data_IF_802064427203
#
_entry.id   IF_802064427203
#
_cell.length_a   1.000
_cell.length_b   1.000
_cell.length_c   1.000
_cell.angle_alpha   90.00
_cell.angle_beta   90.00
_cell.angle_gamma   90.00
#
_symmetry.space_group_name_H-M   'P 1'
#
loop_
_entity.id
_entity.type
_entity.pdbx_description
1 polymer ?
#
# COMPACT_ATOMS: atom_id res chain seq x y z
N UNK A 1 12.61 4.72 -19.71
CA UNK A 1 11.89 6.05 -19.92
C UNK A 1 11.41 6.49 -18.35
N UNK A 2 11.37 7.53 -18.11
CA UNK A 2 11.00 8.55 -16.48
C UNK A 2 9.40 8.94 -17.01
N UNK A 3 8.64 8.07 -17.00
CA UNK A 3 7.17 8.67 -17.33
C UNK A 3 6.69 7.28 -17.07
N UNK A 4 5.26 7.22 -16.49
CA UNK A 4 4.09 6.39 -16.94
C UNK A 4 3.34 6.34 -18.26
N UNK A 5 3.34 5.39 -18.65
CA UNK A 5 3.17 4.53 -20.60
C UNK A 5 1.54 4.86 -20.41
N UNK A 6 1.12 5.20 -19.99
CA UNK A 6 -0.92 5.26 -20.25
C UNK A 6 -0.95 6.70 -19.41
N UNK A 7 -2.35 7.22 -20.47
CA UNK A 7 -2.54 8.62 -19.94
C UNK A 7 -4.29 8.59 -19.87
N UNK A 8 -5.13 9.18 -18.94
CA UNK A 8 -4.64 9.89 -18.31
C UNK A 8 -4.10 8.77 -16.89
N UNK A 9 -3.07 9.82 -16.32
CA UNK A 9 -3.17 8.70 -15.31
C UNK A 9 -2.96 10.27 -13.84
N UNK A 10 -3.50 9.42 -12.49
CA UNK A 10 -3.53 10.04 -11.58
C UNK A 10 -3.11 9.26 -10.28
N UNK A 11 -2.02 9.67 -9.37
CA UNK A 11 -1.92 9.22 -8.37
C UNK A 11 -2.43 9.65 -7.05
N UNK A 12 -2.91 8.45 -6.26
CA UNK A 12 -3.39 8.82 -4.76
C UNK A 12 -2.89 8.35 -3.70
N UNK A 13 -2.37 9.34 -3.08
CA UNK A 13 -1.78 8.99 -1.79
C UNK A 13 -2.49 9.16 -0.73
N UNK A 14 -1.95 7.66 0.02
CA UNK A 14 -2.88 7.59 1.32
C UNK A 14 -1.31 7.81 2.56
N UNK A 15 -1.87 8.05 3.86
CA UNK A 15 -1.14 8.33 5.08
C UNK A 15 -0.58 6.59 5.56
N UNK A 16 -0.61 6.79 6.84
CA UNK A 16 -0.17 5.42 7.41
C UNK A 16 -1.62 5.52 8.32
N UNK A 17 -2.05 6.32 8.40
CA UNK A 17 -4.63 6.37 9.19
C UNK A 17 -5.12 6.43 8.37
N UNK A 18 -4.79 5.83 6.64
CA UNK A 18 -5.21 5.97 5.74
C UNK A 18 -6.14 7.31 5.39
N UNK A 19 -5.60 8.15 5.54
CA UNK A 19 -6.06 9.81 5.14
C UNK A 19 -5.47 9.58 3.69
N UNK A 20 -6.84 10.21 2.74
CA UNK A 20 -6.14 10.61 0.83
C UNK A 20 -5.30 11.77 1.14
N UNK A 21 -4.74 12.11 0.35
CA UNK A 21 -4.20 13.83 -0.19
C UNK A 21 -5.54 14.23 -0.85
N UNK A 22 -6.37 15.00 -0.49
CA UNK A 22 -7.41 15.45 -0.91
C UNK A 22 -7.04 16.32 -1.86
N UNK A 23 -6.30 17.48 -2.00
CA UNK A 23 -5.74 17.97 -3.61
C UNK A 23 -5.28 16.81 -4.78
N UNK A 24 -4.95 15.40 -4.47
CA UNK A 24 -4.72 14.57 -5.36
C UNK A 24 -6.44 13.85 -5.83
N UNK A 25 -7.16 13.47 -4.83
CA UNK A 25 -8.49 13.38 -5.20
C UNK A 25 -9.17 14.16 -6.11
N UNK A 26 -9.17 15.51 -5.38
CA UNK A 26 -9.90 16.14 -5.84
C UNK A 26 -9.57 16.84 -7.24
N UNK A 27 -8.27 17.14 -7.82
CA UNK A 27 -7.82 16.66 -9.05
C UNK A 27 -8.93 15.50 -9.64
N UNK A 28 -8.57 14.34 -9.41
CA UNK A 28 -9.14 13.17 -10.41
C UNK A 28 -10.08 13.49 -10.52
N UNK A 29 -10.69 13.83 -9.67
CA UNK A 29 -12.76 13.61 -10.40
C UNK A 29 -13.02 14.75 -10.94
N UNK A 30 -11.84 16.40 -10.92
CA UNK A 30 -12.46 17.12 -11.45
C UNK A 30 -12.12 17.29 -13.26
N UNK A 31 -10.56 16.46 -13.23
CA UNK A 31 -10.38 16.12 -14.71
C UNK A 31 -10.80 14.71 -15.54
N UNK A 32 -11.19 13.95 -14.88
CA UNK A 32 -11.75 13.07 -15.11
C UNK A 32 -13.46 13.42 -15.46
N UNK A 33 -14.27 14.00 -14.95
CA UNK A 33 -15.13 14.68 -15.39
C UNK A 33 -14.79 15.43 -16.78
N UNK A 34 -13.96 16.50 -16.67
CA UNK A 34 -13.68 17.42 -17.40
C UNK A 34 -13.07 17.26 -18.95
N UNK A 35 -12.69 15.60 -18.89
CA UNK A 35 -12.46 14.28 -20.07
C UNK A 35 -13.65 13.36 -20.69
N UNK A 36 -14.60 13.81 -19.57
CA UNK A 36 -15.90 12.81 -19.62
C UNK A 36 -15.03 10.94 -19.76
N UNK A 37 -14.71 10.78 -18.52
CA UNK A 37 -14.22 9.23 -18.49
C UNK A 37 -15.42 8.71 -18.06
N UNK A 38 -15.63 7.60 -19.21
CA UNK A 38 -16.46 6.63 -18.68
C UNK A 38 -15.67 5.47 -17.67
N UNK A 39 -14.70 5.35 -17.66
CA UNK A 39 -14.09 4.20 -17.17
C UNK A 39 -12.80 4.69 -16.54
N UNK A 40 -12.59 3.96 -14.94
CA UNK A 40 -11.48 4.38 -14.41
C UNK A 40 -10.71 3.18 -13.59
N UNK A 41 -9.36 2.23 -14.37
CA UNK A 41 -8.87 1.18 -13.84
C UNK A 41 -7.41 2.06 -12.52
N UNK A 42 -8.03 1.25 -11.61
CA UNK A 42 -7.57 1.92 -10.39
C UNK A 42 -6.47 0.25 -10.05
N UNK A 43 -5.54 0.81 -9.53
CA UNK A 43 -4.40 -0.10 -9.09
C UNK A 43 -3.74 0.26 -7.70
N UNK A 44 -4.27 -0.36 -7.06
CA UNK A 44 -3.53 -0.15 -5.40
C UNK A 44 -2.61 -1.07 -4.99
N UNK A 45 -1.07 -0.69 -4.79
CA UNK A 45 0.05 -1.42 -3.97
C UNK A 45 1.01 -0.44 -3.19
N UNK A 46 1.58 -0.67 -2.18
CA UNK A 46 2.03 -0.18 -1.51
C UNK A 46 3.53 0.63 -1.86
N UNK A 47 4.02 1.25 -1.44
CA UNK A 47 5.71 1.40 -2.19
C UNK A 47 6.84 0.90 -1.94
N UNK A 48 6.83 -0.03 -1.13
CA UNK A 48 7.89 -1.26 -0.91
C UNK A 48 9.15 -0.51 -0.87
N UNK A 49 9.36 0.37 -0.04
CA UNK A 49 10.53 1.46 0.66
C UNK A 49 10.58 2.65 0.38
N UNK A 50 9.99 2.69 -1.41
CA UNK A 50 10.51 4.14 -2.15
C UNK A 50 9.70 3.98 -3.28
N UNK A 51 9.15 5.56 -3.75
CA UNK A 51 7.91 6.05 -4.70
C UNK A 51 8.53 5.62 -5.69
N UNK A 52 9.36 5.51 -6.05
CA UNK A 52 10.14 4.87 -7.09
C UNK A 52 9.70 3.45 -7.51
N UNK A 53 10.05 2.83 -6.56
CA UNK A 53 9.62 1.47 -7.22
C UNK A 53 8.39 1.06 -7.54
N UNK A 54 7.54 2.05 -6.57
CA UNK A 54 6.16 2.15 -6.61
C UNK A 54 5.31 2.50 -7.64
N UNK A 55 6.04 3.51 -8.40
CA UNK A 55 5.54 4.03 -10.18
C UNK A 55 5.97 3.21 -10.99
N UNK A 56 7.37 2.73 -10.89
CA UNK A 56 7.62 1.24 -11.86
C UNK A 56 6.61 0.43 -12.24
N UNK A 57 6.58 -0.26 -11.18
CA UNK A 57 5.40 -0.79 -10.74
C UNK A 57 3.67 -1.07 -11.19
N UNK A 58 3.57 0.35 -10.91
CA UNK A 58 2.18 0.76 -11.69
C UNK A 58 2.51 1.10 -13.19
N UNK A 59 3.69 1.66 -13.48
CA UNK A 59 3.86 1.60 -15.32
C UNK A 59 4.08 0.34 -15.76
N UNK A 60 4.80 -0.57 -15.15
CA UNK A 60 4.60 -2.25 -16.03
C UNK A 60 3.05 -2.74 -16.07
N UNK A 61 2.09 -2.47 -14.94
CA UNK A 61 0.82 -3.02 -14.68
C UNK A 61 0.13 -2.57 -15.52
N UNK A 62 -0.14 -1.09 -16.05
CA UNK A 62 -0.88 -0.54 -16.53
C UNK A 62 -0.20 -0.71 -18.75
N UNK A 63 0.90 -0.65 -18.53
CA UNK A 63 1.60 -0.57 -20.33
C UNK A 63 0.78 -1.61 -21.16
N UNK A 64 0.21 -2.83 -20.58
CA UNK A 64 -0.62 -3.89 -21.71
C UNK A 64 -2.15 -3.18 -21.85
N UNK A 65 -2.37 -2.30 -20.72
CA UNK A 65 -3.82 -1.95 -20.91
C UNK A 65 -4.35 -1.36 -22.21
N UNK A 66 -3.71 -0.27 -23.41
CA UNK A 66 -3.94 -0.12 -24.55
C UNK A 66 -3.71 -0.75 -25.41
N UNK A 67 -3.25 -1.96 -25.37
CA UNK A 67 -3.10 -3.57 -26.69
C UNK A 67 -4.32 -4.03 -26.69
N UNK A 68 -4.72 -4.66 -24.89
CA UNK A 68 -5.66 -5.29 -24.74
C UNK A 68 -7.30 -4.93 -25.02
N UNK A 69 -7.18 -3.69 -24.70
CA UNK A 69 -8.05 -2.95 -25.06
C UNK A 69 -8.22 -2.58 -27.00
N UNK A 70 -7.20 -2.90 -27.87
CA UNK A 70 -7.45 -2.76 -28.86
C UNK A 70 -8.44 -1.23 -29.44
N UNK A 71 -9.22 -1.74 -30.42
CA UNK A 71 -10.29 -0.51 -30.46
C UNK A 71 -11.80 -0.46 -29.69
N UNK A 72 -11.89 -0.92 -28.50
CA UNK A 72 -12.65 -1.12 -27.79
C UNK A 72 -13.82 -0.12 -27.65
N UNK A 73 -14.59 0.13 -28.07
CA UNK A 73 -15.57 1.14 -28.18
C UNK A 73 -15.81 2.28 -27.52
N UNK A 74 -16.77 2.60 -27.00
CA UNK A 74 -16.52 4.10 -26.33
C UNK A 74 -15.92 4.51 -25.23
N UNK A 75 -15.28 3.58 -24.89
CA UNK A 75 -14.46 3.57 -23.15
C UNK A 75 -13.79 4.91 -23.28
N UNK A 76 -13.79 5.76 -22.56
CA UNK A 76 -13.11 6.53 -22.61
C UNK A 76 -12.46 6.35 -21.02
N UNK A 77 -11.16 6.14 -20.94
CA UNK A 77 -10.50 5.29 -20.18
C UNK A 77 -9.29 6.56 -19.30
N UNK A 78 -9.53 6.25 -18.05
CA UNK A 78 -8.27 6.57 -16.71
C UNK A 78 -7.54 5.69 -16.20
N UNK A 79 -6.73 6.01 -16.17
CA UNK A 79 -5.78 5.11 -14.87
C UNK A 79 -5.05 5.72 -13.40
N UNK A 80 -5.53 5.15 -12.01
CA UNK A 80 -5.55 5.58 -10.96
C UNK A 80 -4.67 4.50 -10.38
N UNK A 81 -3.32 5.15 -9.68
CA UNK A 81 -2.13 4.57 -8.71
C UNK A 81 -2.82 4.93 -7.28
N UNK A 82 -2.99 3.67 -6.49
CA UNK A 82 -3.43 3.75 -4.68
C UNK A 82 -1.85 3.98 -4.14
N UNK A 83 -1.05 4.90 -3.78
CA UNK A 83 -0.03 4.49 -3.40
C UNK A 83 -0.12 4.87 -1.74
N UNK A 84 -0.09 3.88 -1.08
CA UNK A 84 0.06 3.74 0.81
C UNK A 84 1.51 3.25 0.86
N UNK A 85 1.95 3.90 2.19
CA UNK A 85 3.41 3.53 3.26
C UNK A 85 3.44 1.68 3.52
N UNK A 86 3.67 1.34 2.53
CA UNK A 86 4.71 -0.09 2.91
C UNK A 86 6.45 -0.29 3.09
N UNK A 87 6.56 -0.90 3.81
CA UNK A 87 8.07 -1.51 4.02
C UNK A 87 7.88 -2.68 3.91
N UNK A 88 9.45 -3.00 2.44
CA UNK A 88 10.00 -4.60 2.32
C UNK A 88 10.32 -4.88 3.92
N UNK A 89 10.53 -6.15 3.95
CA UNK A 89 11.62 -6.80 4.85
C UNK A 89 12.90 -6.51 4.26
N UNK A 90 13.78 -6.80 5.17
CA UNK A 90 15.45 -6.51 4.63
C UNK A 90 15.77 -8.10 3.96
N UNK A 91 15.11 -9.04 4.83
CA UNK A 91 15.64 -10.21 4.21
C UNK A 91 14.23 -10.85 3.10
N UNK A 92 13.52 -9.94 2.65
CA UNK A 92 13.00 -10.52 1.57
C UNK A 92 13.24 -10.10 -0.21
N UNK A 93 13.35 -11.29 -0.68
CA UNK A 93 13.58 -11.27 -2.21
C UNK A 93 13.18 -10.59 -3.17
N UNK A 94 12.94 -9.71 -4.07
CA UNK A 94 11.74 -9.93 -5.50
C UNK A 94 12.82 -9.89 -6.80
N UNK A 95 12.26 -10.98 -6.80
CA UNK A 95 12.94 -11.80 -8.41
C UNK A 95 12.85 -10.48 -9.30
N UNK A 96 13.81 -10.12 -10.08
CA UNK A 96 14.13 -9.37 -10.78
C UNK A 96 13.95 -7.72 -10.79
N UNK A 97 14.05 -7.56 -9.46
CA UNK A 97 13.79 -5.99 -9.12
C UNK A 97 15.32 -6.20 -8.14
N UNK A 98 15.93 -4.42 -8.57
CA UNK A 98 17.18 -3.62 -8.09
C UNK A 98 16.74 -3.98 -6.12
N UNK A 99 18.27 -4.10 -5.75
CA UNK A 99 17.64 -3.92 -4.77
C UNK A 99 17.41 -2.61 -4.16
N UNK A 100 16.82 -2.78 -2.47
CA UNK A 100 16.22 -1.22 -2.22
C UNK A 100 17.06 -0.95 -0.75
N UNK A 101 17.12 0.53 -0.52
CA UNK A 101 17.44 0.80 0.58
C UNK A 101 16.37 0.69 1.76
N UNK A 102 16.53 0.28 2.73
CA UNK A 102 15.53 -0.38 4.30
C UNK A 102 15.34 1.40 4.86
N UNK A 103 13.98 1.56 5.08
CA UNK A 103 14.23 2.86 6.06
C UNK A 103 14.60 3.15 6.78
N UNK A 104 15.31 4.10 6.83
CA UNK A 104 16.39 4.90 7.89
C UNK A 104 17.59 4.05 7.66
N UNK A 105 18.07 3.38 6.46
CA UNK A 105 19.47 3.13 6.02
C UNK A 105 20.46 4.58 5.87
N UNK A 106 21.50 4.25 6.31
CA UNK A 106 22.53 5.61 6.56
C UNK A 106 22.73 5.51 4.82
N UNK A 107 23.50 6.72 4.42
CA UNK A 107 23.45 7.23 2.88
C UNK A 107 25.30 6.55 2.36
N UNK A 108 24.84 6.04 1.63
CA UNK A 108 25.92 5.43 1.19
C UNK A 108 26.34 4.02 1.22
N UNK A 109 25.48 2.86 2.36
CA UNK A 109 25.62 1.63 1.80
C UNK A 109 25.05 1.66 0.45
N UNK A 110 26.01 1.13 -0.55
CA UNK A 110 25.24 -0.14 -1.45
C UNK A 110 24.35 -0.94 -1.24
N UNK A 111 22.90 -1.40 -1.93
CA UNK A 111 22.43 -2.37 -1.23
C UNK A 111 23.20 -3.84 -2.03
N UNK A 112 24.13 -3.39 -2.67
CA UNK A 112 25.05 -4.53 -3.73
C UNK A 112 25.58 -5.76 -2.33
N UNK A 113 25.32 -6.01 -1.69
CA UNK A 113 25.53 -6.87 -0.60
C UNK A 113 24.55 -8.00 -0.81
N UNK A 114 24.39 -8.65 -2.14
CA UNK A 114 24.13 -9.83 -3.03
C UNK A 114 24.23 -10.63 -1.78
N UNK A 115 23.27 -10.97 -0.55
CA UNK A 115 23.69 -12.14 -0.07
C UNK A 115 23.10 -13.33 -0.69
N UNK A 116 23.78 -13.80 -1.33
CA UNK A 116 23.15 -15.09 -1.99
C UNK A 116 21.95 -16.33 -1.45
N UNK A 117 21.23 -16.56 -2.15
CA UNK A 117 20.23 -16.61 -2.41
C UNK A 117 19.80 -17.31 -0.64
N UNK A 118 19.49 -17.36 0.29
CA UNK A 118 19.39 -18.14 1.27
C UNK A 118 18.49 -19.19 0.86
N UNK A 119 19.16 -20.05 1.09
CA UNK A 119 18.27 -21.47 0.98
C UNK A 119 17.22 -21.19 2.13
N UNK A 120 15.77 -21.11 1.42
CA UNK A 120 14.37 -20.92 2.70
C UNK A 120 14.92 -21.51 3.69
N UNK A 121 15.98 -22.49 4.30
CA UNK A 121 16.36 -23.01 5.44
C UNK A 121 17.34 -22.49 6.18
N UNK A 122 18.11 -21.50 5.85
CA UNK A 122 19.28 -20.82 6.19
C UNK A 122 18.91 -19.53 6.76
N UNK A 123 17.48 -19.80 7.32
CA UNK A 123 16.90 -18.16 8.21
C UNK A 123 17.59 -18.02 9.61
N UNK A 124 17.73 -17.03 9.92
CA UNK A 124 18.70 -17.03 11.46
C UNK A 124 17.52 -16.96 12.32
N UNK A 125 17.08 -17.24 13.21
CA UNK A 125 16.07 -17.13 13.97
C UNK A 125 16.07 -15.39 14.59
N UNK A 126 15.09 -15.14 14.54
CA UNK A 126 15.03 -13.36 14.53
C UNK A 126 14.65 -12.58 13.33
N UNK A 127 15.04 -11.56 14.27
CA UNK A 127 14.64 -10.39 12.69
C UNK A 127 16.40 -9.87 12.63
N UNK A 128 16.51 -9.65 11.62
CA UNK A 128 18.07 -9.23 11.28
C UNK A 128 18.29 -7.91 11.67
N UNK A 129 19.27 -7.38 11.28
CA UNK A 129 19.23 -5.68 11.93
C UNK A 129 18.90 -4.83 10.94
N UNK A 130 18.60 -5.37 9.97
CA UNK A 130 18.46 -4.45 8.78
C UNK A 130 16.69 -4.02 9.06
N UNK A 131 16.05 -5.05 9.14
CA UNK A 131 14.52 -5.50 9.44
C UNK A 131 14.16 -4.73 10.70
N UNK A 132 15.07 -5.09 11.83
CA UNK A 132 14.98 -3.88 13.12
C UNK A 132 15.17 -2.83 12.65
N UNK A 133 16.02 -2.01 12.13
CA UNK A 133 16.26 -0.42 12.04
C UNK A 133 15.13 0.10 11.28
N UNK A 134 14.50 -0.97 10.01
CA UNK A 134 13.68 -0.57 9.27
C UNK A 134 12.25 -0.61 10.29
N UNK A 135 11.65 -1.04 11.38
CA UNK A 135 10.72 -1.39 12.13
C UNK A 135 11.23 -0.17 12.97
N UNK A 136 11.99 0.24 13.68
CA UNK A 136 12.00 1.46 14.37
C UNK A 136 11.76 2.49 13.61
N UNK A 137 12.36 2.73 12.44
CA UNK A 137 11.99 4.04 11.73
C UNK A 137 10.14 4.15 11.68
N UNK A 138 9.72 3.38 10.56
CA UNK A 138 8.35 3.19 10.20
C UNK A 138 7.61 3.28 11.96
N UNK A 139 7.62 2.58 12.62
CA UNK A 139 7.18 2.75 14.79
C UNK A 139 8.16 3.61 14.97
N UNK A 140 7.82 5.01 14.95
CA UNK A 140 8.57 5.96 15.48
C UNK A 140 7.79 5.92 17.01
N UNK A 141 8.75 6.04 18.20
CA UNK A 141 8.00 5.74 19.97
C UNK A 141 7.57 4.17 20.17
N UNK A 142 7.97 3.32 19.00
CA UNK A 142 7.30 1.92 19.75
C UNK A 142 8.07 0.98 19.60
N UNK A 143 9.94 1.68 19.53
CA UNK A 143 10.78 0.75 19.66
C UNK A 143 11.37 -0.51 21.01
N UNK A 144 10.89 0.22 21.78
CA UNK A 144 10.32 -1.19 22.85
C UNK A 144 9.83 -2.24 22.83
N UNK A 145 8.29 -2.06 22.09
CA UNK A 145 7.73 -3.20 21.63
C UNK A 145 8.42 -4.11 20.62
N UNK A 146 9.05 -3.10 18.96
CA UNK A 146 9.90 -3.62 17.92
C UNK A 146 11.07 -4.57 18.86
N UNK A 147 11.88 -4.15 20.00
CA UNK A 147 12.79 -4.49 20.86
C UNK A 147 12.21 -5.99 21.36
N UNK A 148 10.92 -5.95 21.89
CA UNK A 148 10.51 -7.21 22.38
C UNK A 148 10.27 -8.37 21.78
N UNK A 149 9.53 -7.69 20.80
CA UNK A 149 8.99 -8.47 19.40
C UNK A 149 9.85 -9.41 18.58
N UNK A 150 11.53 -8.79 18.85
CA UNK A 150 12.72 -9.28 18.33
C UNK A 150 13.02 -10.21 19.24
N UNK A 151 13.21 -10.39 20.41
CA UNK A 151 13.47 -11.34 21.54
C UNK A 151 12.33 -12.28 21.24
N UNK A 152 11.06 -12.23 21.17
CA UNK A 152 9.98 -13.36 21.15
C UNK A 152 10.78 -14.02 19.69
N UNK A 153 10.73 -13.96 18.83
CA UNK A 153 11.18 -14.41 17.76
C UNK A 153 12.60 -14.82 17.44
N UNK A 154 13.29 -14.47 18.27
CA UNK A 154 14.69 -15.47 18.71
C UNK A 154 14.30 -16.41 19.41
N UNK A 155 13.36 -16.56 20.61
CA UNK A 155 13.43 -17.21 21.80
C UNK A 155 12.56 -18.72 20.65
N UNK A 156 11.76 -18.14 20.19
CA UNK A 156 11.25 -19.44 19.26
C UNK A 156 10.43 -20.17 20.30
N UNK A 157 9.74 -19.58 21.75
CA UNK A 157 9.45 -20.50 22.62
C UNK A 157 7.79 -21.16 22.00
N UNK A 158 7.95 -22.75 22.11
CA UNK A 158 6.39 -23.37 22.05
C UNK A 158 5.09 -23.26 23.40
N UNK A 159 5.73 -22.13 24.39
CA UNK A 159 4.29 -21.93 24.93
C UNK A 159 3.73 -20.59 24.55
N UNK A 160 2.43 -21.10 24.56
CA UNK A 160 1.52 -20.09 23.96
C UNK A 160 1.32 -19.08 24.91
N UNK A 161 1.98 -18.93 26.53
CA UNK A 161 1.72 -17.24 27.15
C UNK A 161 2.93 -16.65 25.91
N UNK A 162 4.17 -17.02 25.41
CA UNK A 162 4.71 -16.39 24.15
C UNK A 162 3.85 -15.94 23.40
N UNK A 163 3.31 -16.72 22.40
CA UNK A 163 2.79 -16.75 21.30
C UNK A 163 1.44 -15.36 22.10
N UNK A 164 1.33 -15.41 23.24
CA UNK A 164 -0.31 -14.81 23.27
C UNK A 164 0.77 -13.08 23.74
N UNK A 165 1.29 -13.02 23.86
CA UNK A 165 2.60 -11.79 24.01
C UNK A 165 2.90 -11.35 23.26
N UNK A 166 3.41 -11.88 22.12
CA UNK A 166 3.73 -11.63 20.76
C UNK A 166 2.49 -11.30 20.15
N UNK A 167 1.64 -11.52 20.34
CA UNK A 167 0.35 -11.43 19.68
C UNK A 167 -0.60 -10.25 19.98
N UNK A 168 -0.57 -9.94 21.20
CA UNK A 168 -0.52 -8.68 22.02
C UNK A 168 0.30 -7.48 21.81
N UNK A 169 1.47 -7.67 21.38
CA UNK A 169 2.88 -6.61 20.80
C UNK A 169 2.48 -6.38 19.61
N UNK A 170 1.92 -6.83 18.51
CA UNK A 170 2.10 -7.10 17.46
C UNK A 170 0.65 -6.23 17.08
N UNK A 171 -0.53 -6.91 17.50
CA UNK A 171 -1.43 -5.58 17.82
C UNK A 171 -1.50 -4.26 18.53
N UNK A 172 -0.28 -4.59 19.66
CA UNK A 172 0.03 -2.89 20.07
C UNK A 172 0.56 -2.28 18.89
N UNK A 173 1.58 -2.57 18.35
CA UNK A 173 2.58 -1.64 17.36
C UNK A 173 1.28 -1.23 16.33
N UNK A 174 0.42 -1.79 15.73
CA UNK A 174 -0.24 -2.10 14.39
C UNK A 174 -1.52 -0.68 14.88
N UNK A 175 -1.79 -0.71 16.37
CA UNK A 175 -3.09 0.04 16.36
C UNK A 175 -2.84 1.38 16.33
N UNK A 176 -4.06 1.79 15.22
CA UNK A 176 -3.94 3.21 14.83
C UNK A 176 -4.53 3.94 16.01
N UNK A 177 -4.35 4.90 16.39
CA UNK A 177 -4.98 5.61 17.58
C UNK A 177 -6.56 6.04 16.61
N UNK A 178 -7.30 5.83 17.40
CA UNK A 178 -8.47 5.58 16.92
C UNK A 178 -8.74 7.65 16.87
N UNK A 179 -9.56 7.98 15.93
CA UNK A 179 -9.83 9.29 16.00
C UNK A 179 -10.55 9.33 17.53
N UNK A 180 -10.51 10.41 17.95
CA UNK A 180 -10.79 10.60 19.12
C UNK A 180 -11.87 11.23 19.10
N UNK A 181 -12.85 10.58 18.66
CA UNK A 181 -14.37 11.49 19.18
C UNK A 181 -14.62 11.89 20.12
N UNK A 182 -14.88 13.15 20.20
CA UNK A 182 -15.57 13.66 21.28
C UNK A 182 -16.31 12.69 22.13
N UNK A 183 -16.36 13.14 23.92
CA UNK A 183 -17.00 12.01 24.24
C UNK A 183 -18.23 12.88 24.25
N UNK A 184 -19.78 12.23 23.47
CA UNK A 184 -20.70 11.93 23.83
C UNK A 184 -21.22 11.27 21.98
N UNK A 185 -20.42 10.70 21.27
CA UNK A 185 -21.02 10.17 20.06
C UNK A 185 -20.50 8.78 19.66
N UNK A 186 -21.27 7.82 20.23
CA UNK A 186 -20.91 6.05 20.39
C UNK A 186 -20.61 6.08 18.69
N UNK A 187 -18.99 5.96 18.15
CA UNK A 187 -19.08 5.42 17.27
C UNK A 187 -18.98 4.36 16.98
N UNK A 188 -20.09 3.16 16.92
CA UNK A 188 -20.11 1.88 16.43
C UNK A 188 -18.91 2.21 15.55
N UNK A 189 -17.74 1.44 15.53
CA UNK A 189 -17.03 0.81 14.36
C UNK A 189 -17.71 0.28 12.74
N UNK A 190 -18.21 1.50 12.36
CA UNK A 190 -19.17 0.66 11.10
C UNK A 190 -17.97 0.56 10.47
N UNK A 191 -17.54 -0.55 10.08
CA UNK A 191 -17.20 -1.14 8.39
C UNK A 191 -18.29 -0.54 6.94
N UNK A 192 -18.15 0.54 6.59
CA UNK A 192 -18.98 1.12 5.99
C UNK A 192 -19.00 0.07 4.72
N UNK A 193 -19.73 -0.51 4.80
CA UNK A 193 -20.36 -1.54 3.00
C UNK A 193 -20.65 -0.80 2.31
N UNK A 194 -19.28 -0.81 1.32
CA UNK A 194 -20.33 -0.01 0.03
C UNK A 194 -21.50 -1.00 -0.28
N UNK A 195 -22.97 -1.04 -0.08
CA UNK A 195 -24.00 -0.86 -0.72
C UNK A 195 -23.77 -0.16 -1.90
N UNK A 196 -23.91 -1.29 -2.99
CA UNK A 196 -23.43 -1.03 -4.24
C UNK A 196 -24.95 -0.15 -4.76
N UNK A 197 -24.81 0.93 -4.57
CA UNK A 197 -25.61 1.72 -5.42
C UNK A 197 -26.21 1.64 -7.19
N UNK A 198 -26.72 0.47 -7.48
CA UNK A 198 -27.46 -0.11 -8.67
C UNK A 198 -27.65 1.60 -9.43
N UNK A 199 -26.64 1.62 -10.40
CA UNK A 199 -27.45 3.06 -11.48
C UNK A 199 -28.50 2.41 -12.58
N UNK A 200 -30.34 2.72 -11.60
CA UNK A 200 -30.95 2.52 -12.36
C UNK A 200 -31.06 3.82 -14.05
N UNK A 201 -30.84 3.54 -14.76
CA UNK A 201 -31.04 4.30 -16.06
C UNK A 201 -32.51 4.81 -15.80
N UNK A 202 -32.76 6.30 -15.88
CA UNK A 202 -34.05 6.63 -15.89
C UNK A 202 -34.15 6.86 -17.51
N UNK A 203 -34.59 6.01 -18.65
CA UNK A 203 -35.61 6.32 -19.69
C UNK A 203 -36.47 6.61 -19.74
N UNK A 204 -36.49 8.35 -19.89
CA UNK A 204 -38.34 8.66 -19.44
C UNK A 204 -38.19 9.05 -21.28
N UNK A 205 -39.07 7.74 -22.21
CA UNK A 205 -39.51 8.23 -23.54
C UNK A 205 -40.74 9.34 -23.59
N UNK A 206 -40.61 10.33 -24.15
CA UNK A 206 -42.61 10.49 -24.18
C UNK A 206 -43.25 9.68 -25.16
N UNK A 207 -44.34 8.75 -24.82
CA UNK A 207 -45.04 8.34 -25.47
C UNK A 207 -45.78 9.28 -26.79
N UNK A 208 -45.93 8.78 -27.85
CA UNK A 208 -46.50 9.20 -29.34
C UNK A 208 -48.05 9.49 -28.78
N UNK A 209 -48.22 10.79 -29.22
CA UNK A 209 -49.83 10.99 -29.67
C UNK A 209 -50.58 11.17 -28.75
#
# INVERSE_FOLDING_TARGET
MTGMSVRPYWELRFDAYGDVDFRQRDRLLEQAAQRDLTDLVIFAHGWNNTRTMATRLYDRFFAPFPELLGEAGPARLGYAGVVWPSMRFADESLAGSPPEPAPGAPPGLDADTRRPGLDADTRRPGLDADTHRALDAVFPGRRQIVARLAELLAERSERLAALDEFGVLVRGLVRVRGSTARPGTQTKTAYRRCSGRTWRRSVSGSPPR
#
